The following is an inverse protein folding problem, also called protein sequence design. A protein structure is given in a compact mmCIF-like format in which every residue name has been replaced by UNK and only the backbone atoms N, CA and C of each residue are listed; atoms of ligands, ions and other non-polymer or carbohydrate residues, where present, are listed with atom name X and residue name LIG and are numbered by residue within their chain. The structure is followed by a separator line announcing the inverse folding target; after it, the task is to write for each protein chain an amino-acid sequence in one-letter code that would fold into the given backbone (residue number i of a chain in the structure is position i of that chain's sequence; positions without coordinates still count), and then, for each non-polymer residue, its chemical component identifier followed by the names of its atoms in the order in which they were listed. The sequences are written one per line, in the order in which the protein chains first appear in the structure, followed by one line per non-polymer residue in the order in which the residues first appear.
data_IF_019346998559
#
_entry.id   IF_019346998559
#
_cell.length_a   1.000
_cell.length_b   1.000
_cell.length_c   1.000
_cell.angle_alpha   90.00
_cell.angle_beta   90.00
_cell.angle_gamma   90.00
#
_symmetry.space_group_name_H-M   'P 1'
#
loop_
_entity.id
_entity.type
_entity.pdbx_description
1 polymer ?
#
# COMPACT_ATOMS: atom_id res chain seq x y z
N UNK A 1 10.47 9.07 5.61
CA UNK A 1 10.39 7.32 6.11
C UNK A 1 11.47 6.27 6.23
N UNK A 2 11.53 5.07 6.59
CA UNK A 2 12.38 4.37 6.83
C UNK A 2 12.18 2.53 6.38
N UNK A 3 12.29 1.66 6.56
CA UNK A 3 12.43 0.11 6.53
C UNK A 3 11.70 -0.04 5.42
N UNK A 4 11.05 -0.76 4.59
CA UNK A 4 10.36 -0.93 3.62
C UNK A 4 9.71 0.03 3.03
N UNK A 5 9.08 1.27 3.50
CA UNK A 5 8.25 2.09 3.15
C UNK A 5 8.92 2.95 2.50
N UNK A 6 10.45 3.19 2.97
CA UNK A 6 11.47 3.93 1.87
C UNK A 6 11.12 3.88 0.25
N UNK A 7 10.66 2.50 0.32
CA UNK A 7 10.46 2.73 -1.54
C UNK A 7 9.24 2.86 -2.08
N UNK A 8 8.69 3.63 -1.18
CA UNK A 8 7.48 5.27 -1.61
C UNK A 8 8.04 5.97 -2.42
N UNK A 9 9.06 6.29 -2.01
CA UNK A 9 9.99 7.12 -2.46
C UNK A 9 10.34 7.19 -3.84
N UNK A 10 11.14 5.53 -3.63
CA UNK A 10 11.37 5.00 -4.77
C UNK A 10 10.81 4.78 -6.29
N UNK A 11 9.48 4.45 -6.24
CA UNK A 11 8.65 4.98 -7.75
C UNK A 11 8.72 6.54 -8.60
N UNK A 12 10.04 5.99 -9.65
CA UNK A 12 9.95 7.38 -10.25
C UNK A 12 9.08 7.14 -11.43
N UNK A 13 8.33 6.87 -11.73
CA UNK A 13 7.26 6.59 -12.79
C UNK A 13 7.54 5.69 -13.98
N UNK A 14 8.75 5.03 -13.78
CA UNK A 14 9.21 3.75 -14.74
C UNK A 14 9.05 2.71 -14.34
N UNK A 15 8.13 2.27 -13.81
CA UNK A 15 8.05 0.97 -13.49
C UNK A 15 6.47 0.89 -14.77
N UNK A 16 6.40 -0.22 -15.47
CA UNK A 16 5.58 -0.23 -16.12
C UNK A 16 4.12 -0.90 -15.27
N UNK A 17 3.42 0.11 -15.84
CA UNK A 17 1.81 -0.25 -14.80
C UNK A 17 1.29 -1.27 -15.61
N UNK A 18 0.87 -2.65 -14.82
CA UNK A 18 0.00 -3.51 -15.60
C UNK A 18 -1.13 -3.44 -15.56
N UNK A 19 -2.14 -2.87 -15.85
CA UNK A 19 -3.81 -2.45 -15.90
C UNK A 19 -4.56 -4.02 -15.70
N UNK A 20 -5.30 -3.68 -14.74
CA UNK A 20 -6.13 -5.56 -14.30
C UNK A 20 -7.45 -4.89 -14.03
N UNK A 21 -8.53 -5.77 -14.44
CA UNK A 21 -10.25 -5.93 -14.28
C UNK A 21 -10.47 -6.18 -13.07
N UNK A 22 -9.51 -6.94 -12.15
CA UNK A 22 -9.54 -6.87 -10.92
C UNK A 22 -9.80 -6.00 -10.31
N UNK A 23 -10.65 -6.01 -9.13
CA UNK A 23 -10.74 -4.51 -8.27
C UNK A 23 -9.90 -4.40 -7.32
N UNK A 24 -8.97 -3.17 -7.36
CA UNK A 24 -7.83 -3.29 -6.02
C UNK A 24 -8.49 -2.35 -5.11
N UNK A 25 -9.68 -2.18 -4.47
CA UNK A 25 -9.90 -1.39 -3.48
C UNK A 25 -9.19 -2.02 -2.10
N UNK A 26 -8.82 -1.39 -1.28
CA UNK A 26 -8.36 -2.23 -0.12
C UNK A 26 -9.60 -1.89 0.57
N UNK A 27 -9.59 -2.86 1.78
CA UNK A 27 -10.54 -2.76 3.35
C UNK A 27 -9.41 -3.24 4.26
N UNK A 28 -9.58 -2.04 4.91
CA UNK A 28 -8.22 -1.63 6.05
C UNK A 28 -9.22 -1.85 7.24
N UNK A 29 -8.80 -2.90 8.60
CA UNK A 29 -9.06 -1.86 9.35
C UNK A 29 -8.25 -2.40 10.58
N UNK A 30 -8.32 -1.24 11.97
CA UNK A 30 -7.52 -1.37 13.37
C UNK A 30 -8.54 -1.66 14.45
N UNK A 31 -8.27 -2.95 15.19
CA UNK A 31 -8.97 -3.59 16.07
C UNK A 31 -10.53 -3.33 15.47
N UNK A 32 -11.56 -2.49 15.86
CA UNK A 32 -12.82 -2.09 15.56
C UNK A 32 -13.11 -1.57 14.79
N UNK A 33 -12.07 -0.27 14.43
CA UNK A 33 -12.23 0.99 13.49
C UNK A 33 -11.75 0.21 11.85
N UNK A 34 -13.08 0.47 11.16
CA UNK A 34 -12.61 0.60 9.70
C UNK A 34 -12.11 2.30 8.83
N UNK A 35 -11.04 1.73 9.00
CA UNK A 35 -10.03 2.71 7.88
C UNK A 35 -10.33 2.79 6.31
N UNK A 36 -10.52 4.02 6.11
CA UNK A 36 -11.01 3.89 4.43
C UNK A 36 -10.03 5.17 3.83
N UNK A 37 -8.91 4.61 2.26
CA UNK A 37 -8.05 5.42 2.28
C UNK A 37 -9.19 7.05 1.11
N UNK A 38 -8.93 7.79 1.01
CA UNK A 38 -9.09 9.05 0.17
C UNK A 38 -10.56 10.03 1.24
N UNK A 39 -10.84 8.85 2.66
CA UNK A 39 -11.63 9.49 3.75
C UNK A 39 -11.51 9.55 5.08
N UNK A 40 -10.15 8.62 5.36
CA UNK A 40 -9.63 8.64 7.17
C UNK A 40 -8.71 9.57 7.24
N UNK A 41 -8.82 10.39 8.26
CA UNK A 41 -7.57 11.38 8.46
C UNK A 41 -6.47 10.20 8.74
N UNK A 42 -5.19 10.53 8.35
CA UNK A 42 -4.48 9.89 8.98
C UNK A 42 -4.08 9.77 10.54
N UNK A 43 -4.08 10.83 10.74
CA UNK A 43 -4.08 11.09 12.36
C UNK A 43 -5.66 10.67 13.20
N UNK A 44 -6.13 10.14 12.54
CA UNK A 44 -7.46 9.70 13.52
C UNK A 44 -7.36 7.90 13.32
N UNK A 45 -6.83 7.25 12.60
CA UNK A 45 -6.02 5.72 11.95
C UNK A 45 -5.70 5.15 13.49
N UNK A 46 -4.99 5.97 14.16
CA UNK A 46 -4.30 5.38 15.46
C UNK A 46 -3.78 6.44 16.53
N UNK A 47 -3.23 6.53 17.72
CA UNK A 47 -2.95 7.40 18.46
C UNK A 47 -1.23 7.77 18.19
N UNK A 48 -0.67 6.52 17.30
CA UNK A 48 0.60 6.40 16.89
C UNK A 48 1.19 8.19 16.52
N UNK A 49 2.42 8.17 17.06
CA UNK A 49 2.78 9.86 16.52
C UNK A 49 3.03 9.66 15.04
N UNK A 50 2.19 11.19 14.41
CA UNK A 50 2.66 11.55 12.91
C UNK A 50 3.80 11.89 12.75
N UNK A 51 4.53 11.28 11.76
CA UNK A 51 6.04 11.22 11.46
C UNK A 51 5.58 12.39 9.87
N UNK A 52 6.37 13.16 9.63
CA UNK A 52 6.27 14.26 8.37
C UNK A 52 7.86 14.11 7.88
N UNK A 53 7.73 14.36 6.33
CA UNK A 53 9.22 15.08 6.01
C UNK A 53 8.22 15.75 4.79
N UNK A 54 8.97 16.06 3.32
CA UNK A 54 8.50 16.96 2.24
C UNK A 54 7.58 16.28 1.38
N UNK A 55 7.78 15.40 1.27
CA UNK A 55 7.15 13.96 0.63
C UNK A 55 5.90 13.68 1.07
N UNK A 56 5.51 13.72 2.41
CA UNK A 56 4.43 12.84 2.93
C UNK A 56 4.13 12.85 4.63
N UNK A 57 3.16 12.53 5.04
CA UNK A 57 2.94 12.18 6.19
C UNK A 57 2.58 10.77 6.79
N UNK A 58 3.04 10.15 7.41
CA UNK A 58 2.79 8.91 7.67
C UNK A 58 3.10 8.28 9.53
N UNK A 59 1.80 7.38 9.63
CA UNK A 59 1.86 6.32 10.87
C UNK A 59 2.67 4.86 10.44
N UNK A 60 3.57 4.47 11.35
CA UNK A 60 4.08 3.34 11.28
C UNK A 60 3.43 2.66 12.69
N UNK A 61 2.50 1.31 12.43
CA UNK A 61 2.70 0.25 13.25
C UNK A 61 3.40 -0.92 13.08
N UNK A 62 3.65 -1.51 13.78
CA UNK A 62 3.67 -3.28 13.74
C UNK A 62 2.65 -4.23 14.73
N UNK A 63 3.10 -5.18 14.19
CA UNK A 63 2.73 -6.72 14.88
C UNK A 63 3.77 -7.41 15.90
N UNK A 64 3.29 -8.25 16.56
CA UNK A 64 4.14 -9.11 16.93
C UNK A 64 5.04 -10.03 16.30
N UNK A 65 4.15 -10.17 15.16
CA UNK A 65 4.83 -10.76 14.09
C UNK A 65 6.03 -10.47 13.30
N UNK A 66 6.25 -9.06 13.62
CA UNK A 66 7.26 -7.69 12.70
C UNK A 66 6.50 -7.49 11.68
N UNK A 67 5.28 -7.63 11.18
CA UNK A 67 4.74 -7.34 9.97
C UNK A 67 4.78 -5.42 10.27
N UNK A 68 5.03 -4.50 9.58
CA UNK A 68 4.57 -3.40 9.65
C UNK A 68 4.05 -2.84 8.86
N UNK A 69 3.27 -2.14 8.85
CA UNK A 69 1.76 -1.52 8.54
C UNK A 69 2.45 0.65 8.35
N UNK A 70 2.91 0.86 7.44
CA UNK A 70 2.80 2.48 7.38
C UNK A 70 1.86 3.28 6.15
N UNK A 71 1.03 3.76 7.25
CA UNK A 71 -0.40 4.33 7.05
C UNK A 71 0.69 5.78 6.19
N UNK A 72 0.46 6.32 5.13
CA UNK A 72 0.59 7.12 4.27
C UNK A 72 -0.44 7.92 3.78
N UNK A 73 -0.05 9.75 4.26
CA UNK A 73 -0.86 10.68 3.50
C UNK A 73 0.10 11.14 2.46
N UNK A 74 -0.19 11.41 1.12
CA UNK A 74 0.60 11.47 0.24
C UNK A 74 0.59 13.53 0.42
N UNK A 75 1.55 14.29 0.57
CA UNK A 75 1.52 15.68 0.30
C UNK A 75 1.16 16.60 -0.46
N UNK A 76 1.04 16.31 -1.60
CA UNK A 76 0.52 16.58 -2.77
C UNK A 76 -0.76 16.34 -3.29
N UNK A 77 -1.16 15.17 -3.05
CA UNK A 77 -2.80 14.19 -3.07
C UNK A 77 -3.48 14.17 -2.18
N UNK A 78 -3.04 13.80 -0.91
CA UNK A 78 -3.78 13.29 0.53
C UNK A 78 -3.85 14.45 1.13
N UNK A 79 -3.93 15.84 1.37
CA UNK A 79 -3.90 16.88 2.25
C UNK A 79 -4.26 16.43 3.91
N UNK A 80 -3.19 15.19 4.02
CA UNK A 80 -4.20 14.68 5.35
C UNK A 80 -4.58 13.56 5.75
N UNK A 81 -5.34 12.66 4.64
CA UNK A 81 -5.99 11.69 4.35
C UNK A 81 -4.80 10.69 3.93
N UNK A 82 -5.19 9.70 3.90
CA UNK A 82 -4.63 8.59 4.16
C UNK A 82 -4.88 8.27 2.53
N UNK A 83 -3.73 8.20 1.65
CA UNK A 83 -3.55 7.58 -0.07
C UNK A 83 -2.52 6.61 -0.24
N UNK A 84 -1.80 6.03 0.89
CA UNK A 84 -1.39 4.98 0.82
C UNK A 84 -0.71 4.21 1.75
N UNK A 85 -0.39 3.02 1.28
CA UNK A 85 -0.44 1.80 2.68
C UNK A 85 1.16 1.00 2.33
N UNK A 86 2.21 0.82 2.74
CA UNK A 86 3.42 0.15 2.60
C UNK A 86 3.02 -1.12 3.85
N UNK A 87 3.63 -2.06 3.23
CA UNK A 87 3.26 -3.39 4.50
C UNK A 87 4.56 -4.27 3.92
N UNK A 88 5.61 -4.65 4.75
CA UNK A 88 6.48 -5.36 4.87
C UNK A 88 6.77 -6.25 6.27
N UNK A 89 7.34 -7.79 5.84
CA UNK A 89 7.47 -8.23 7.04
C UNK A 89 8.92 -8.19 7.42
N UNK A 90 9.31 -6.79 8.06
CA UNK A 90 11.17 -6.70 7.30
C UNK A 90 11.73 -6.47 9.09
N UNK A 91 10.93 -6.58 9.92
CA UNK A 91 11.45 -6.56 11.56
C UNK A 91 10.78 -5.52 12.38
N UNK A 92 11.26 -5.22 13.41
CA UNK A 92 10.76 -4.04 14.12
C UNK A 92 12.00 -2.40 13.87
N UNK A 93 11.27 -1.86 13.48
CA UNK A 93 11.83 -0.41 13.07
C UNK A 93 11.48 0.30 14.59
N UNK A 94 12.04 1.60 14.68
CA UNK A 94 12.44 2.32 15.55
C UNK A 94 11.17 3.29 15.78
N UNK A 95 10.77 3.95 14.81
CA UNK A 95 9.35 4.67 14.87
C UNK A 95 8.63 3.89 14.27
N UNK A 96 7.75 2.65 14.43
CA UNK A 96 7.40 2.22 14.33
C UNK A 96 6.76 1.91 15.86
N UNK A 97 5.56 2.10 16.05
CA UNK A 97 4.82 1.89 17.18
C UNK A 97 3.84 0.21 17.38
N UNK A 98 4.72 -0.69 18.09
CA UNK A 98 3.86 -1.87 18.78
C UNK A 98 2.47 -1.55 18.86
N UNK A 99 1.51 -1.90 17.82
CA UNK A 99 -0.01 -2.25 18.47
C UNK A 99 -0.41 -3.83 18.63
N UNK A 100 -1.24 -3.82 19.65
CA UNK A 100 -1.99 -4.95 20.38
C UNK A 100 -3.00 -4.92 19.45
N UNK A 101 -3.72 -3.57 19.08
CA UNK A 101 -4.58 -3.52 18.24
C UNK A 101 -4.39 -4.63 16.89
N UNK A 102 -5.57 -5.50 16.41
CA UNK A 102 -4.93 -6.51 14.95
C UNK A 102 -5.43 -5.17 13.90
N UNK A 103 -4.24 -5.35 13.20
CA UNK A 103 -4.26 -4.85 11.52
C UNK A 103 -4.81 -5.65 10.59
N UNK A 104 -5.88 -5.70 9.89
CA UNK A 104 -6.08 -6.51 8.83
C UNK A 104 -6.20 -5.23 7.66
N UNK A 105 -5.40 -5.97 6.78
CA UNK A 105 -5.55 -5.02 5.17
C UNK A 105 -5.50 -6.55 4.40
N UNK A 106 -6.41 -6.37 3.21
CA UNK A 106 -7.08 -6.72 1.98
C UNK A 106 -7.06 -6.36 0.98
N UNK A 107 -6.82 -6.92 -0.06
CA UNK A 107 -7.50 -6.66 -1.48
C UNK A 107 -8.39 -7.80 -1.77
N UNK A 108 -9.48 -7.46 -2.45
CA UNK A 108 -9.99 -8.79 -2.34
C UNK A 108 -9.95 -9.45 -4.02
N UNK A 109 -9.77 -10.87 -4.05
CA UNK A 109 -8.60 -12.06 -5.01
C UNK A 109 -7.15 -11.02 -5.18
N UNK A 110 -6.62 -10.55 -4.54
CA UNK A 110 -5.32 -10.31 -4.75
C UNK A 110 -4.60 -10.52 -3.43
N UNK A 111 -3.55 -11.55 -3.68
CA UNK A 111 -2.61 -11.69 -2.49
C UNK A 111 -1.57 -10.88 -2.15
N UNK A 112 -1.52 -10.51 -1.13
CA UNK A 112 -0.47 -9.39 -0.61
C UNK A 112 0.71 -9.95 -0.54
N UNK A 113 1.38 -9.76 1.26
CA UNK A 113 2.40 -10.62 1.57
C UNK A 113 2.39 -12.16 1.21
N UNK A 114 1.99 -12.36 1.08
CA UNK A 114 2.07 -13.88 0.47
C UNK A 114 2.02 -13.98 -1.27
N UNK A 115 2.11 -12.90 -1.60
CA UNK A 115 1.93 -13.44 -3.30
C UNK A 115 3.21 -14.24 -3.96
N UNK A 116 3.14 -15.24 -4.66
CA UNK A 116 4.27 -15.60 -5.42
C UNK A 116 4.43 -14.76 -6.89
N UNK A 117 5.32 -14.92 -7.74
CA UNK A 117 5.27 -14.28 -9.36
C UNK A 117 4.48 -14.87 -10.22
N UNK A 118 4.27 -16.47 -9.64
CA UNK A 118 3.21 -17.50 -10.28
C UNK A 118 1.60 -17.05 -9.91
N UNK A 119 1.50 -16.53 -8.61
CA UNK A 119 -0.31 -15.78 -8.25
C UNK A 119 -0.33 -14.55 -9.07
N UNK A 120 1.05 -13.95 -9.55
CA UNK A 120 0.65 -12.56 -10.23
C UNK A 120 0.31 -12.78 -11.79
N UNK A 121 1.59 -13.99 -12.24
CA UNK A 121 0.87 -14.36 -13.05
C UNK A 121 -0.63 -15.00 -13.92
N UNK A 122 -0.91 -15.52 -12.99
CA UNK A 122 -2.16 -16.00 -13.13
C UNK A 122 -3.50 -14.87 -12.91
N UNK A 123 -3.15 -13.97 -12.10
CA UNK A 123 -4.20 -12.72 -11.79
C UNK A 123 -4.02 -11.83 -13.18
N UNK A 124 -3.04 -11.67 -13.97
CA UNK A 124 -2.44 -11.20 -15.12
C UNK A 124 -2.84 -11.75 -16.25
N UNK A 125 -3.13 -12.89 -16.10
CA UNK A 125 -3.47 -13.71 -17.64
C UNK A 125 -2.31 -13.72 -18.67
N UNK A 126 -1.06 -13.33 -18.44
CA UNK A 126 -0.21 -12.99 -18.69
C UNK A 126 0.80 -13.68 -18.26
N UNK A 127 2.08 -14.62 -18.75
CA UNK A 127 3.10 -15.34 -18.21
C UNK A 127 4.39 -14.08 -18.81
N UNK A 128 4.15 -13.20 -18.94
CA UNK A 128 4.76 -11.58 -18.71
C UNK A 128 5.76 -10.94 -17.41
N UNK A 129 4.71 -11.08 -16.15
CA UNK A 129 5.47 -10.65 -15.34
C UNK A 129 6.65 -11.08 -15.09
N UNK A 130 7.08 -12.57 -15.02
CA UNK A 130 8.41 -13.35 -15.27
C UNK A 130 9.05 -12.89 -13.41
N UNK A 131 10.27 -12.80 -13.64
CA UNK A 131 11.15 -12.61 -12.47
C UNK A 131 11.37 -11.13 -12.02
N UNK A 132 10.34 -10.40 -12.38
CA UNK A 132 10.38 -8.75 -11.56
C UNK A 132 10.74 -8.51 -10.77
N UNK A 133 11.42 -7.67 -10.32
CA UNK A 133 11.29 -7.57 -8.98
C UNK A 133 10.47 -6.40 -8.51
N UNK A 134 9.99 -5.12 -9.56
CA UNK A 134 8.84 -4.03 -9.15
C UNK A 134 7.82 -4.58 -10.18
N UNK A 135 6.54 -4.81 -9.39
CA UNK A 135 5.37 -5.24 -10.46
C UNK A 135 3.95 -4.16 -9.86
N UNK A 136 3.35 -3.29 -10.84
CA UNK A 136 2.73 -2.08 -10.25
C UNK A 136 1.72 -2.64 -11.17
N UNK A 137 0.64 -3.38 -9.84
CA UNK A 137 -1.22 -3.44 -10.62
C UNK A 137 -1.78 -2.01 -10.65
N UNK A 138 -2.58 -2.13 -11.79
CA UNK A 138 -3.21 -0.66 -12.06
C UNK A 138 -4.95 -0.97 -12.00
N UNK A 139 -5.57 0.12 -11.70
CA UNK A 139 -6.87 -0.11 -12.22
C UNK A 139 -7.46 1.24 -12.08
N UNK A 140 -8.00 2.10 -12.81
CA UNK A 140 -9.23 2.78 -12.94
C UNK A 140 -10.47 2.61 -12.44
N UNK A 141 -11.27 3.54 -11.91
CA UNK A 141 -12.81 3.55 -11.71
C UNK A 141 -13.26 5.11 -12.19
N UNK A 142 -14.03 5.40 -12.89
CA UNK A 142 -14.66 6.70 -13.39
C UNK A 142 -15.45 6.93 -12.15
N UNK A 143 -15.24 7.68 -11.74
CA UNK A 143 -16.38 8.56 -10.20
C UNK A 143 -16.72 9.56 -10.59
N UNK A 144 -17.68 10.45 -9.74
CA UNK A 144 -18.67 11.14 -10.12
C UNK A 144 -17.77 12.74 -10.71
N UNK A 145 -19.00 13.98 -11.59
CA UNK A 145 -17.96 14.75 -11.76
C UNK A 145 -16.90 14.88 -12.64
N UNK A 146 -16.73 13.52 -13.58
CA UNK A 146 -15.66 13.34 -14.14
C UNK A 146 -14.07 12.98 -13.90
N UNK A 147 -14.19 12.95 -12.57
CA UNK A 147 -12.83 12.04 -11.59
C UNK A 147 -13.08 10.92 -12.02
N UNK A 148 -11.21 10.63 -12.12
CA UNK A 148 -11.17 8.95 -11.90
C UNK A 148 -10.28 8.68 -10.70
N UNK A 149 -10.92 7.61 -10.47
CA UNK A 149 -9.95 7.10 -9.02
C UNK A 149 -8.95 5.67 -9.38
N UNK A 150 -7.88 6.31 -8.80
CA UNK A 150 -6.77 5.09 -9.31
C UNK A 150 -6.55 4.68 -8.07
N UNK A 151 -6.19 3.00 -8.20
CA UNK A 151 -6.43 2.08 -7.51
C UNK A 151 -4.80 1.52 -7.54
N UNK A 152 -4.26 0.94 -6.36
CA UNK A 152 -2.37 0.29 -6.71
C UNK A 152 -2.18 -0.68 -6.10
N UNK A 153 -1.37 -1.29 -6.21
CA UNK A 153 -1.05 -2.48 -5.64
C UNK A 153 0.32 -3.09 -6.14
N UNK A 154 1.39 -1.91 -5.46
CA UNK A 154 2.80 -2.64 -5.99
C UNK A 154 3.62 -3.30 -5.54
N UNK A 155 4.05 -4.33 -6.05
CA UNK A 155 5.24 -5.53 -5.15
C UNK A 155 6.41 -5.63 -5.42
N UNK A 156 7.09 -5.62 -4.64
CA UNK A 156 8.62 -5.67 -4.62
C UNK A 156 9.60 -6.96 -4.49
N UNK A 157 10.17 -7.09 -5.13
CA UNK A 157 10.56 -8.91 -5.21
C UNK A 157 12.28 -8.41 -5.25
N UNK A 158 12.64 -9.48 -4.18
CA UNK A 158 14.86 -9.89 -4.22
C UNK A 158 14.64 -11.42 -4.69
N UNK A 159 14.57 -11.17 -6.04
CA UNK A 159 14.35 -12.97 -6.31
C UNK A 159 13.36 -13.41 -6.15
N UNK A 160 13.09 -14.56 -5.76
CA UNK A 160 11.65 -14.93 -5.44
C UNK A 160 10.74 -14.58 -4.08
N UNK A 161 11.59 -13.79 -3.19
CA UNK A 161 11.45 -13.58 -2.32
C UNK A 161 10.76 -12.27 -2.00
N UNK A 162 9.41 -11.73 -1.95
CA UNK A 162 8.49 -10.54 -1.97
C UNK A 162 8.91 -10.14 -0.19
N UNK A 163 9.63 -8.50 -0.50
CA UNK A 163 10.33 -8.11 0.82
C UNK A 163 8.94 -7.18 1.03
N UNK A 164 7.74 -7.00 0.41
CA UNK A 164 6.52 -5.88 0.91
C UNK A 164 5.88 -5.59 -0.39
N UNK A 165 4.71 -4.35 -0.04
CA UNK A 165 3.64 -4.22 -1.13
C UNK A 165 3.54 -3.07 -0.41
N UNK A 166 2.90 -2.22 -1.62
CA UNK A 166 2.34 -0.31 -1.70
C UNK A 166 1.12 -0.59 -2.23
N UNK A 167 0.05 -0.14 -1.47
CA UNK A 167 -1.22 -0.15 -1.72
C UNK A 167 -1.78 1.47 -2.17
N UNK A 168 -1.64 1.84 -3.51
CA UNK A 168 -2.21 3.52 -3.20
C UNK A 168 -3.65 3.11 -3.73
N UNK A 169 -4.37 4.82 -3.44
CA UNK A 169 -5.80 5.20 -3.64
C UNK A 169 -5.70 6.68 -3.85
N UNK A 170 -6.01 6.85 -5.35
CA UNK A 170 -5.83 8.52 -5.65
C UNK A 170 -7.29 8.71 -6.66
N UNK A 171 -7.69 9.99 -6.38
CA UNK A 171 -8.80 10.62 -7.11
C UNK A 171 -8.02 11.71 -7.73
N UNK A 172 -8.35 11.84 -9.15
CA UNK A 172 -7.56 12.60 -10.05
C UNK A 172 -8.73 13.13 -11.39
N UNK A 173 -8.49 14.14 -11.91
CA UNK A 173 -9.08 14.74 -12.71
C UNK A 173 -8.55 15.06 -14.01
#
# INVERSE_FOLDING_TARGET
MSGFAASYYLDDGTTPEEPTKVPLYPTISIGKKNIQMEMSLLSDTTNAPVEKDSSAHWICLHDDDGTNYWFISDNEMGAGLLTALAIARDGIHKECVNTTERVSVSVSGVPLLNATHGDLDELFGKKAIGNRKKILLYQETPVQDGFVQSNTVSYYFDGEKLRGVIIGQITSN
#
